data_IF_071131129236
#
_entry.id   IF_071131129236
#
_cell.length_a   1.000
_cell.length_b   1.000
_cell.length_c   1.000
_cell.angle_alpha   90.00
_cell.angle_beta   90.00
_cell.angle_gamma   90.00
#
_symmetry.space_group_name_H-M   'P 1'
#
loop_
_entity.id
_entity.type
_entity.pdbx_description
1 polymer ?
#
# COMPACT_ATOMS: atom_id res chain seq x y z
N UNK A 1 -16.97 -18.14 -0.86
CA UNK A 1 -16.70 -19.14 -0.93
C UNK A 1 -16.40 -19.01 -2.68
N UNK A 2 -17.49 -18.68 -3.75
CA UNK A 2 -16.38 -18.78 -5.10
C UNK A 2 -15.40 -17.78 -5.06
N UNK A 3 -16.00 -16.38 -4.36
CA UNK A 3 -14.82 -15.28 -4.93
C UNK A 3 -13.01 -15.70 -4.24
N UNK A 4 -13.26 -16.57 -2.98
CA UNK A 4 -12.26 -16.79 -2.30
C UNK A 4 -11.04 -18.04 -3.65
N UNK A 5 -12.32 -18.91 -3.76
CA UNK A 5 -11.64 -20.07 -4.28
C UNK A 5 -11.25 -19.18 -5.81
N UNK A 6 -11.69 -18.31 -6.96
CA UNK A 6 -11.25 -17.94 -7.86
C UNK A 6 -9.87 -17.06 -7.86
N UNK A 7 -9.73 -16.32 -6.83
CA UNK A 7 -8.42 -15.46 -5.89
C UNK A 7 -7.40 -16.71 -5.75
N UNK A 8 -7.70 -17.25 -4.98
CA UNK A 8 -6.92 -18.89 -5.16
C UNK A 8 -6.27 -19.74 -6.44
N UNK A 9 -7.13 -19.71 -7.17
CA UNK A 9 -6.61 -20.06 -8.60
C UNK A 9 -6.11 -19.33 -9.44
N UNK A 10 -6.45 -17.78 -8.94
CA UNK A 10 -5.18 -16.78 -9.90
C UNK A 10 -4.30 -16.73 -9.03
N UNK A 11 -3.70 -16.72 -7.71
CA UNK A 11 -2.75 -17.27 -7.06
C UNK A 11 -1.53 -18.28 -7.54
N UNK A 12 -2.22 -19.38 -7.52
CA UNK A 12 -2.02 -20.92 -8.22
C UNK A 12 -1.33 -20.92 -9.58
N UNK A 13 -2.14 -19.98 -10.66
CA UNK A 13 -1.89 -19.83 -12.11
C UNK A 13 -0.79 -18.84 -12.13
N UNK A 14 -0.02 -18.18 -10.99
CA UNK A 14 0.89 -17.06 -11.37
C UNK A 14 2.14 -17.58 -12.02
N UNK A 15 2.80 -18.96 -11.85
CA UNK A 15 4.15 -19.08 -11.58
C UNK A 15 4.01 -19.71 -12.64
N UNK A 16 3.96 -18.95 -13.93
CA UNK A 16 4.97 -18.95 -15.36
C UNK A 16 4.88 -17.63 -16.08
N UNK A 17 6.14 -17.36 -16.43
CA UNK A 17 6.48 -15.83 -16.84
C UNK A 17 7.48 -14.94 -16.32
N UNK A 18 7.97 -15.72 -15.31
CA UNK A 18 9.87 -15.37 -15.28
C UNK A 18 10.75 -15.84 -16.42
N UNK A 19 10.55 -15.57 -17.60
CA UNK A 19 11.10 -15.42 -18.59
C UNK A 19 12.63 -14.91 -18.28
N UNK A 20 13.78 -15.56 -17.83
CA UNK A 20 15.13 -15.32 -17.67
C UNK A 20 14.82 -13.96 -18.85
N UNK A 21 14.98 -12.43 -18.53
CA UNK A 21 15.59 -11.69 -19.45
C UNK A 21 17.33 -12.04 -19.99
N UNK A 22 17.57 -11.91 -20.88
CA UNK A 22 19.16 -12.37 -20.76
C UNK A 22 19.49 -11.14 -20.68
N UNK A 23 20.80 -11.26 -20.06
CA UNK A 23 21.94 -9.77 -19.22
C UNK A 23 21.52 -9.04 -20.76
N UNK A 24 20.93 -8.56 -20.65
CA UNK A 24 20.83 -7.36 -21.25
C UNK A 24 19.94 -6.08 -21.12
N UNK A 25 20.90 -4.68 -21.06
CA UNK A 25 19.82 -3.20 -20.04
C UNK A 25 19.06 -3.16 -21.06
N UNK A 26 18.06 -3.09 -20.40
CA UNK A 26 16.70 -2.55 -21.32
C UNK A 26 15.31 -1.96 -20.58
N UNK A 27 14.24 -1.47 -20.65
CA UNK A 27 13.19 -1.32 -20.31
C UNK A 27 12.71 -2.31 -19.31
N UNK A 28 11.75 -1.97 -18.38
CA UNK A 28 11.16 -2.41 -18.50
C UNK A 28 9.29 -2.11 -17.06
N UNK A 29 8.60 -2.79 -17.26
CA UNK A 29 7.30 -2.35 -16.36
C UNK A 29 7.25 -3.49 -15.40
N UNK A 30 6.55 -2.35 -14.15
CA UNK A 30 5.97 -3.74 -12.97
C UNK A 30 4.82 -3.09 -12.34
N UNK A 31 4.35 -3.88 -11.81
CA UNK A 31 2.94 -3.79 -10.90
C UNK A 31 3.69 -3.87 -9.50
N UNK A 32 3.00 -3.38 -8.46
CA UNK A 32 3.33 -3.41 -6.74
C UNK A 32 2.24 -3.12 -6.21
N UNK A 33 2.11 -4.22 -5.09
CA UNK A 33 1.31 -4.15 -3.95
C UNK A 33 1.48 -4.67 -2.69
N UNK A 34 1.03 -4.01 -1.76
CA UNK A 34 1.29 -4.56 0.13
C UNK A 34 0.57 -3.69 0.85
N UNK A 35 0.83 -4.33 2.42
CA UNK A 35 0.20 -3.85 3.23
C UNK A 35 1.13 -2.29 3.25
N UNK A 36 0.46 -1.47 3.76
CA UNK A 36 0.87 0.15 4.43
C UNK A 36 0.78 -0.43 6.11
N UNK A 37 1.91 -0.30 6.97
CA UNK A 37 1.54 0.28 7.85
C UNK A 37 2.16 1.67 8.41
N UNK A 38 1.78 2.28 9.10
CA UNK A 38 2.54 3.71 9.86
C UNK A 38 2.51 3.36 11.10
N UNK A 39 3.15 4.02 12.12
CA UNK A 39 3.63 4.01 13.20
C UNK A 39 2.33 4.95 14.27
N UNK A 40 2.09 5.01 15.38
CA UNK A 40 0.86 5.62 16.07
C UNK A 40 2.11 6.97 16.16
N UNK A 41 1.54 8.07 16.10
CA UNK A 41 2.47 9.06 16.55
C UNK A 41 1.16 10.42 16.96
N UNK A 42 1.81 11.77 17.26
CA UNK A 42 1.09 12.69 18.29
C UNK A 42 1.23 13.85 17.06
N UNK A 43 0.44 14.59 16.95
CA UNK A 43 0.66 15.80 15.61
C UNK A 43 -0.54 16.82 16.78
N UNK A 44 0.09 18.03 16.84
CA UNK A 44 -0.17 19.08 17.75
C UNK A 44 -1.12 18.71 18.38
N UNK A 45 -0.56 17.81 19.49
CA UNK A 45 -1.25 17.22 20.87
C UNK A 45 -2.28 15.84 20.68
N UNK A 46 -2.45 15.89 20.01
CA UNK A 46 -3.42 14.99 19.60
C UNK A 46 -2.91 13.81 18.78
N UNK A 47 -3.11 12.54 19.51
CA UNK A 47 -2.77 11.00 19.08
C UNK A 47 -3.20 10.73 17.67
N UNK A 48 -2.45 10.28 16.57
CA UNK A 48 -2.83 10.31 15.75
C UNK A 48 -2.52 8.34 15.63
N UNK A 49 -3.47 7.77 15.25
CA UNK A 49 -3.42 6.03 15.15
C UNK A 49 -3.93 5.31 14.02
N UNK A 50 -3.03 5.47 12.69
CA UNK A 50 -3.44 5.21 11.31
C UNK A 50 -3.83 2.87 11.60
N UNK A 51 -4.25 3.25 11.13
CA UNK A 51 -4.76 1.30 10.69
C UNK A 51 -3.62 1.04 9.44
N UNK A 52 -3.23 -0.45 9.44
CA UNK A 52 -3.17 -0.62 8.19
C UNK A 52 -3.95 -0.82 7.60
N UNK A 53 -3.26 -0.04 6.47
CA UNK A 53 -3.87 -0.05 5.15
C UNK A 53 -2.74 -0.74 3.76
N UNK A 54 -3.16 -0.67 2.66
CA UNK A 54 -2.69 -1.05 1.60
C UNK A 54 -2.28 0.60 0.55
N UNK A 55 -1.16 -0.34 -0.27
CA UNK A 55 -0.78 0.46 -1.43
C UNK A 55 -0.66 -0.59 -2.20
N UNK A 56 -1.11 0.49 -3.62
CA UNK A 56 -1.01 -0.08 -4.89
C UNK A 56 -0.22 0.81 -6.17
N UNK A 57 0.66 0.27 -6.75
CA UNK A 57 1.69 1.20 -7.89
C UNK A 57 1.80 0.60 -8.49
N UNK A 58 2.46 1.07 -9.61
CA UNK A 58 3.62 0.50 -10.39
C UNK A 58 4.81 1.46 -10.87
N UNK A 59 5.82 0.33 -11.55
CA UNK A 59 7.03 1.14 -12.34
C UNK A 59 7.11 0.80 -13.75
N UNK A 60 7.85 1.89 -13.99
CA UNK A 60 8.16 2.30 -15.35
C UNK A 60 9.62 2.46 -14.95
N UNK A 61 10.70 1.69 -15.51
CA UNK A 61 12.43 1.35 -14.98
C UNK A 61 13.40 1.30 -16.03
N UNK A 62 14.32 1.14 -16.12
CA UNK A 62 15.35 0.72 -16.66
C UNK A 62 16.71 0.15 -15.84
N UNK A 63 16.96 -1.05 -16.87
CA UNK A 63 17.73 -2.05 -16.02
C UNK A 63 19.15 -1.91 -16.63
N UNK A 64 20.40 -1.26 -16.01
CA UNK A 64 21.67 -1.78 -16.92
C UNK A 64 22.62 -2.64 -16.62
N UNK A 65 21.80 -3.96 -15.79
CA UNK A 65 22.50 -4.68 -15.56
C UNK A 65 23.28 -4.51 -13.98
N UNK A 66 22.80 -4.03 -13.39
CA UNK A 66 22.82 -3.91 -12.18
C UNK A 66 22.50 -2.60 -11.23
N UNK A 67 22.69 -1.76 -11.19
CA UNK A 67 21.99 -0.87 -10.38
C UNK A 67 20.51 -0.02 -11.71
N UNK A 68 19.86 0.03 -10.91
CA UNK A 68 18.07 0.53 -12.08
C UNK A 68 17.91 1.99 -11.68
N UNK A 69 17.16 2.40 -12.66
CA UNK A 69 17.09 3.77 -12.32
C UNK A 69 14.84 3.67 -12.16
N UNK A 70 14.57 3.94 -11.25
CA UNK A 70 12.65 3.68 -11.19
C UNK A 70 12.22 5.14 -11.65
N UNK A 71 10.86 5.21 -12.47
CA UNK A 71 9.89 6.03 -11.53
C UNK A 71 8.65 5.58 -11.29
N UNK A 72 8.40 5.76 -10.22
CA UNK A 72 7.76 4.51 -9.03
C UNK A 72 6.60 5.49 -8.65
N UNK A 73 5.10 5.01 -9.00
CA UNK A 73 3.68 5.38 -8.39
C UNK A 73 2.69 5.13 -8.07
N UNK A 74 2.51 5.13 -6.92
CA UNK A 74 1.71 4.63 -5.81
C UNK A 74 0.72 5.14 -4.86
N UNK A 75 -0.39 4.16 -4.67
CA UNK A 75 -1.60 5.55 -4.16
C UNK A 75 -1.45 4.60 -2.87
N UNK A 76 -2.04 4.74 -1.67
CA UNK A 76 -1.59 4.26 -0.25
C UNK A 76 -3.08 4.84 0.47
N UNK A 77 -3.72 3.79 1.06
CA UNK A 77 -4.75 4.21 1.86
C UNK A 77 -4.36 3.54 3.41
N UNK A 78 -4.95 4.55 4.76
CA UNK A 78 -4.93 4.16 5.80
C UNK A 78 -6.03 4.80 6.09
N UNK A 79 -6.77 3.91 7.12
CA UNK A 79 -7.87 4.43 7.97
C UNK A 79 -7.04 5.40 9.02
N UNK A 80 -7.63 6.34 10.09
CA UNK A 80 -6.95 7.42 10.95
C UNK A 80 -7.83 7.45 11.66
N UNK A 81 -7.65 6.74 13.06
CA UNK A 81 -8.27 7.32 14.25
C UNK A 81 -7.73 8.68 15.40
N UNK A 82 -8.04 9.31 15.68
CA UNK A 82 -7.48 9.95 16.75
C UNK A 82 -7.85 10.67 17.82
N UNK A 83 -6.93 10.62 18.80
CA UNK A 83 -7.34 10.46 19.89
C UNK A 83 -7.02 11.57 20.31
N UNK A 84 -7.84 13.06 20.43
CA UNK A 84 -7.13 14.26 21.33
C UNK A 84 -7.49 13.98 22.77
N UNK A 85 -6.84 14.55 23.16
CA UNK A 85 -6.84 14.60 25.31
C UNK A 85 -7.59 15.47 25.60
N UNK A 86 -7.79 16.22 24.72
CA UNK A 86 -8.69 17.72 24.99
C UNK A 86 -10.16 17.76 24.02
N UNK A 87 -10.64 16.64 23.87
CA UNK A 87 -12.13 16.75 23.05
C UNK A 87 -12.93 16.06 24.70
N UNK A 88 -12.77 17.53 25.61
CA UNK A 88 -13.93 17.42 26.61
C UNK A 88 -15.28 17.16 26.37
N UNK A 89 -16.11 16.86 26.90
CA UNK A 89 -17.53 16.18 26.07
C UNK A 89 -18.14 17.36 25.81
N UNK A 90 -18.16 17.76 24.66
CA UNK A 90 -19.25 18.59 23.99
C UNK A 90 -20.04 18.09 22.90
N UNK A 91 -21.35 17.10 23.27
CA UNK A 91 -22.31 16.83 22.99
C UNK A 91 -21.63 15.34 21.54
N UNK A 92 -22.55 14.34 22.15
CA UNK A 92 -23.03 13.24 21.77
C UNK A 92 -22.75 12.87 19.72
N UNK A 93 -21.57 13.23 19.81
CA UNK A 93 -20.54 13.30 18.11
C UNK A 93 -19.50 12.42 18.08
N UNK A 94 -19.67 11.50 18.65
CA UNK A 94 -18.26 10.42 17.97
C UNK A 94 -18.95 9.33 17.57
N UNK A 95 -18.27 9.46 16.38
CA UNK A 95 -18.96 8.67 15.72
C UNK A 95 -18.32 8.90 13.77
N UNK A 96 -17.34 8.46 13.56
CA UNK A 96 -16.57 8.00 12.23
C UNK A 96 -16.61 9.44 11.62
N UNK A 97 -15.17 10.17 11.61
CA UNK A 97 -14.89 10.42 10.40
C UNK A 97 -14.34 9.80 9.61
N UNK A 98 -15.70 9.09 8.33
CA UNK A 98 -14.94 8.24 7.28
C UNK A 98 -14.66 9.54 6.26
N UNK A 99 -13.29 9.18 6.16
CA UNK A 99 -12.19 9.73 5.15
C UNK A 99 -12.11 8.76 4.28
#
# INVERSE_FOLDING_TARGET
MKKALLAAAALVALPVMAQAQGLSPGFYIGAEGGVNWLLNTTILGAGVQPQTGFAAGGVIGYDFIGPRVELEGVYRQNQVSINAANRGAIGNQVGQLGI
#
